data_IF_693455706096
#
_entry.id   IF_693455706096
#
_cell.length_a   1.000
_cell.length_b   1.000
_cell.length_c   1.000
_cell.angle_alpha   90.00
_cell.angle_beta   90.00
_cell.angle_gamma   90.00
#
_symmetry.space_group_name_H-M   'P 1'
#
loop_
_entity.id
_entity.type
_entity.pdbx_description
1 polymer ?
#
# COMPACT_ATOMS: atom_id res chain seq x y z
N UNK A 1 23.76 -46.11 39.12
CA UNK A 1 22.88 -46.07 37.33
C UNK A 1 22.46 -44.70 37.37
N UNK A 2 23.42 -43.23 36.85
CA UNK A 2 23.31 -42.42 36.57
C UNK A 2 22.62 -42.13 35.50
N UNK A 3 21.12 -41.08 36.36
CA UNK A 3 20.03 -40.76 35.07
C UNK A 3 20.55 -39.48 34.70
N UNK A 4 21.24 -38.79 33.28
CA UNK A 4 21.33 -38.10 32.66
C UNK A 4 20.11 -37.13 32.17
N UNK A 5 19.58 -35.94 32.58
CA UNK A 5 18.21 -35.47 31.66
C UNK A 5 18.47 -35.38 30.44
N UNK A 6 17.41 -34.70 29.47
CA UNK A 6 17.69 -34.82 28.55
C UNK A 6 17.89 -33.15 28.11
N UNK A 7 18.78 -33.10 27.62
CA UNK A 7 19.24 -31.58 26.96
C UNK A 7 17.63 -31.04 26.12
N UNK A 8 17.14 -30.18 26.41
CA UNK A 8 16.52 -29.47 25.71
C UNK A 8 17.14 -28.84 24.36
N UNK A 9 17.12 -29.47 23.24
CA UNK A 9 17.36 -28.68 21.77
C UNK A 9 16.46 -27.25 21.86
N UNK A 10 17.47 -26.13 22.11
CA UNK A 10 17.21 -24.69 21.61
C UNK A 10 16.37 -24.84 20.00
N UNK A 11 15.43 -24.38 19.75
CA UNK A 11 15.34 -24.84 18.41
C UNK A 11 15.87 -22.85 18.01
N UNK A 12 17.38 -23.15 16.85
CA UNK A 12 17.84 -22.05 16.49
C UNK A 12 16.73 -21.48 15.78
N UNK A 13 16.35 -20.32 16.53
CA UNK A 13 15.59 -19.24 15.55
C UNK A 13 15.99 -18.67 14.40
N UNK A 14 15.08 -19.11 13.47
CA UNK A 14 15.12 -19.19 11.94
C UNK A 14 15.91 -16.96 12.07
N UNK A 15 16.85 -16.64 11.70
CA UNK A 15 17.30 -15.28 11.84
C UNK A 15 16.46 -14.15 10.45
N UNK A 16 15.89 -14.88 9.55
CA UNK A 16 15.35 -14.23 8.54
C UNK A 16 13.54 -14.28 8.96
N UNK A 17 12.93 -15.27 9.46
CA UNK A 17 11.90 -15.37 10.18
C UNK A 17 11.53 -14.65 11.43
N UNK A 18 12.76 -14.65 11.98
CA UNK A 18 12.41 -13.05 13.02
C UNK A 18 12.69 -12.46 12.56
N UNK A 19 13.31 -11.88 11.46
CA UNK A 19 13.28 -10.21 11.46
C UNK A 19 12.11 -9.95 10.78
N UNK A 20 11.20 -10.71 9.38
CA UNK A 20 9.98 -10.64 9.04
C UNK A 20 9.00 -10.35 10.18
N UNK A 21 9.54 -11.23 11.26
CA UNK A 21 7.99 -10.89 12.46
C UNK A 21 8.33 -9.92 12.70
N UNK A 22 9.55 -9.05 13.11
CA UNK A 22 9.61 -8.12 14.01
C UNK A 22 9.20 -6.86 13.20
N UNK A 23 9.75 -7.21 11.56
CA UNK A 23 9.12 -6.43 10.44
C UNK A 23 7.68 -6.03 10.44
N UNK A 24 6.79 -7.02 10.54
CA UNK A 24 5.26 -6.94 10.76
C UNK A 24 4.86 -6.74 11.80
N UNK A 25 5.13 -6.57 13.58
CA UNK A 25 4.81 -6.37 14.62
C UNK A 25 5.09 -5.14 15.18
N UNK A 26 6.34 -4.75 13.60
CA UNK A 26 6.43 -3.10 13.89
C UNK A 26 5.49 -2.31 13.10
N UNK A 27 5.16 -2.92 11.55
CA UNK A 27 4.50 -1.86 10.98
C UNK A 27 2.93 -2.01 11.93
N UNK A 28 2.41 -2.86 12.22
CA UNK A 28 1.22 -2.82 13.49
C UNK A 28 1.35 -1.65 14.47
N UNK A 29 2.34 -1.70 14.88
CA UNK A 29 2.93 -0.83 15.84
C UNK A 29 2.77 0.59 15.27
N UNK A 30 3.66 0.79 14.71
CA UNK A 30 3.74 2.38 13.58
C UNK A 30 2.66 2.52 12.80
N UNK A 31 1.90 1.85 12.63
CA UNK A 31 0.50 2.19 12.07
C UNK A 31 -0.49 2.60 13.14
N UNK A 32 -0.41 2.19 14.16
CA UNK A 32 -1.45 2.45 15.12
C UNK A 32 -1.19 3.39 16.22
N UNK A 33 0.56 3.68 16.44
CA UNK A 33 0.69 4.79 16.73
C UNK A 33 1.73 5.74 16.69
N UNK A 34 1.62 5.97 15.07
CA UNK A 34 2.93 6.79 14.69
C UNK A 34 4.47 6.81 15.17
N UNK A 35 5.24 7.15 14.52
CA UNK A 35 6.39 7.03 14.71
C UNK A 35 6.77 7.58 16.19
N UNK A 36 6.64 8.68 16.82
CA UNK A 36 6.79 9.26 18.37
C UNK A 36 5.77 7.82 19.32
N UNK A 37 5.16 7.74 18.95
CA UNK A 37 4.02 7.39 19.59
C UNK A 37 4.37 5.59 20.32
N UNK A 38 4.72 5.27 18.98
CA UNK A 38 5.60 3.30 18.82
C UNK A 38 6.49 3.14 19.76
N UNK A 39 6.44 1.85 20.49
CA UNK A 39 7.55 1.37 21.35
C UNK A 39 8.37 0.12 21.00
N UNK A 40 9.53 0.28 21.19
CA UNK A 40 10.49 -0.98 21.01
C UNK A 40 9.67 -2.07 21.59
N UNK A 41 10.19 -2.06 23.08
CA UNK A 41 8.96 -3.08 23.82
C UNK A 41 8.01 -3.72 24.01
N UNK A 42 6.91 -2.88 22.91
CA UNK A 42 5.49 -3.33 22.51
C UNK A 42 5.98 -4.57 21.47
N UNK A 43 6.78 -3.86 20.26
CA UNK A 43 6.96 -4.71 18.99
C UNK A 43 7.83 -5.85 19.53
N UNK A 44 8.70 -6.10 20.05
CA UNK A 44 9.74 -6.86 20.86
C UNK A 44 8.58 -8.09 21.56
N UNK A 45 7.78 -7.62 22.51
CA UNK A 45 6.66 -8.57 23.39
C UNK A 45 5.87 -9.03 22.60
N UNK A 46 5.42 -8.59 21.36
CA UNK A 46 4.34 -9.11 20.22
C UNK A 46 5.36 -10.17 19.40
N UNK A 47 6.40 -10.93 19.49
CA UNK A 47 7.18 -11.55 18.61
C UNK A 47 7.46 -12.82 19.98
N UNK A 48 8.17 -12.12 21.04
CA UNK A 48 8.46 -12.66 22.30
C UNK A 48 9.88 -12.96 22.03
N UNK A 49 10.54 -11.58 21.67
CA UNK A 49 12.32 -11.68 21.78
C UNK A 49 12.00 -10.74 22.80
N UNK A 50 13.94 -10.24 22.94
CA UNK A 50 14.38 -9.52 23.53
C UNK A 50 14.89 -8.03 22.58
N UNK A 51 14.80 -6.97 23.30
CA UNK A 51 15.29 -5.32 22.55
C UNK A 51 16.24 -5.41 21.71
N UNK A 52 17.19 -6.31 22.66
CA UNK A 52 19.00 -6.16 22.13
C UNK A 52 18.54 -6.85 20.15
N UNK A 53 17.84 -8.02 20.42
CA UNK A 53 17.70 -8.77 19.14
C UNK A 53 16.96 -7.59 17.86
N UNK A 54 16.47 -6.77 18.18
CA UNK A 54 15.70 -5.97 17.65
C UNK A 54 16.98 -4.10 16.93
N UNK A 55 17.04 -4.22 17.83
CA UNK A 55 18.96 -3.48 17.69
C UNK A 55 19.63 -4.19 16.84
N UNK A 56 20.06 -5.46 17.06
CA UNK A 56 20.79 -5.99 16.35
C UNK A 56 20.58 -5.90 15.10
N UNK A 57 19.42 -6.36 14.28
CA UNK A 57 18.85 -6.84 13.19
C UNK A 57 18.72 -5.20 12.30
N UNK A 58 18.17 -4.10 13.01
CA UNK A 58 18.19 -2.65 12.43
C UNK A 58 18.51 -1.48 12.82
N UNK A 59 19.53 -1.65 14.27
CA UNK A 59 20.77 -0.91 14.67
C UNK A 59 19.84 0.29 15.16
N UNK A 60 18.66 0.71 14.76
CA UNK A 60 17.75 1.88 15.64
C UNK A 60 16.55 1.85 15.18
N UNK A 61 15.17 2.54 16.06
CA UNK A 61 13.92 2.54 15.96
C UNK A 61 13.80 3.55 14.26
N UNK A 62 15.13 4.15 14.31
CA UNK A 62 14.67 4.91 12.76
C UNK A 62 14.51 3.79 11.60
N UNK A 63 15.87 3.58 11.62
CA UNK A 63 15.99 2.29 10.74
C UNK A 63 14.96 1.20 10.71
N UNK A 64 14.36 0.85 11.57
CA UNK A 64 13.11 0.03 11.17
C UNK A 64 11.95 0.31 10.59
N UNK A 65 11.75 1.74 10.98
CA UNK A 65 10.58 2.52 10.80
C UNK A 65 11.16 2.67 8.97
N UNK A 66 12.03 3.13 8.28
CA UNK A 66 12.34 2.81 6.84
C UNK A 66 12.31 1.32 6.55
N UNK A 67 13.07 0.65 7.23
CA UNK A 67 13.04 -0.69 6.67
C UNK A 67 11.36 -1.32 6.57
N UNK A 68 10.23 -0.99 7.27
CA UNK A 68 8.80 -1.27 7.11
C UNK A 68 8.15 -0.33 6.37
N UNK A 69 8.89 1.24 5.78
CA UNK A 69 8.18 1.59 4.64
C UNK A 69 8.49 1.00 3.42
N UNK A 70 10.14 0.59 3.56
CA UNK A 70 10.25 -0.20 2.16
C UNK A 70 9.51 -1.87 2.16
N UNK A 71 9.14 -2.40 3.25
CA UNK A 71 8.75 -3.80 3.21
C UNK A 71 6.79 -2.90 2.67
N UNK A 72 6.39 -2.32 3.09
CA UNK A 72 4.95 -2.07 2.63
C UNK A 72 5.12 -2.00 1.16
N UNK A 73 6.32 -0.91 0.69
CA UNK A 73 6.04 -0.29 -0.62
C UNK A 73 6.54 -1.40 -1.86
N UNK A 74 7.46 -2.65 -1.32
CA UNK A 74 8.22 -3.96 -1.63
C UNK A 74 6.55 -4.25 -2.22
N UNK A 75 5.96 -4.78 -1.36
CA UNK A 75 4.75 -5.62 -1.12
C UNK A 75 3.29 -5.40 -2.06
N UNK A 76 3.29 -3.87 -2.12
CA UNK A 76 2.38 -3.32 -3.12
C UNK A 76 2.93 -3.51 -4.52
N UNK A 77 4.18 -2.85 -5.07
CA UNK A 77 5.09 -3.03 -5.81
C UNK A 77 5.03 -4.33 -6.72
N UNK A 78 5.14 -5.90 -6.06
CA UNK A 78 5.00 -7.19 -6.37
C UNK A 78 3.90 -7.27 -6.79
N UNK A 79 2.67 -6.99 -6.26
CA UNK A 79 1.34 -7.46 -6.44
C UNK A 79 0.72 -6.57 -7.80
N UNK A 80 1.11 -5.17 -7.71
CA UNK A 80 1.08 -4.64 -9.60
C UNK A 80 1.92 -4.96 -10.12
N UNK A 81 3.44 -5.57 -9.89
CA UNK A 81 3.76 -6.36 -11.28
C UNK A 81 3.35 -7.77 -11.46
N UNK A 82 2.80 -8.57 -10.81
CA UNK A 82 1.69 -9.71 -10.78
C UNK A 82 -0.12 -9.24 -11.48
N UNK A 83 -0.04 -8.41 -11.92
CA UNK A 83 -1.28 -7.53 -12.61
C UNK A 83 -1.10 -7.98 -13.97
N UNK A 84 0.13 -7.83 -14.87
CA UNK A 84 0.87 -8.12 -16.19
C UNK A 84 0.07 -7.40 -17.11
N UNK A 85 0.15 -6.00 -16.51
CA UNK A 85 -1.08 -4.73 -17.44
C UNK A 85 -0.71 -4.47 -18.95
N UNK A 86 0.93 -5.52 -19.33
CA UNK A 86 1.69 -5.03 -20.45
C UNK A 86 0.60 -6.35 -21.46
N UNK A 87 0.19 -7.05 -20.75
CA UNK A 87 -0.63 -8.06 -21.73
C UNK A 87 -2.24 -8.05 -21.83
N UNK A 88 -2.21 -6.86 -21.77
CA UNK A 88 -4.07 -6.98 -21.20
C UNK A 88 -4.30 -5.79 -22.60
N UNK A 89 -5.04 -6.00 -23.24
CA UNK A 89 -5.92 -4.51 -24.20
C UNK A 89 -6.33 -3.27 -23.01
N UNK A 90 -5.36 -1.95 -23.62
CA UNK A 90 -5.62 -1.25 -23.03
C UNK A 90 -6.55 -0.42 -22.09
N UNK A 91 -7.92 -0.51 -22.49
CA UNK A 91 -9.32 -0.88 -21.52
C UNK A 91 -9.06 -1.64 -20.20
N UNK A 92 -8.77 -2.93 -20.52
CA UNK A 92 -9.15 -4.21 -19.60
C UNK A 92 -8.05 -3.59 -18.84
N UNK A 93 -6.60 -2.94 -19.04
CA UNK A 93 -5.30 -2.65 -18.24
C UNK A 93 -5.73 -1.60 -17.02
N UNK A 94 -6.05 -0.72 -17.42
CA UNK A 94 -6.41 0.69 -17.06
C UNK A 94 -7.91 0.39 -15.98
N UNK A 95 -8.32 -0.63 -16.58
CA UNK A 95 -10.00 -0.99 -15.70
C UNK A 95 -9.04 -1.93 -14.59
N UNK A 96 -8.23 -2.80 -15.02
CA UNK A 96 -7.43 -3.62 -14.08
C UNK A 96 -6.44 -2.87 -12.88
N UNK A 97 -5.78 -1.85 -12.96
CA UNK A 97 -5.55 -0.82 -12.42
C UNK A 97 -6.23 -0.24 -11.74
N UNK A 98 -6.91 0.28 -12.00
CA UNK A 98 -8.08 1.04 -10.87
C UNK A 98 -8.65 0.36 -9.94
N UNK A 99 -9.56 -1.04 -10.38
CA UNK A 99 -9.59 -1.68 -8.99
C UNK A 99 -8.77 -2.15 -8.86
N UNK A 100 -7.98 -2.52 -8.65
CA UNK A 100 -6.52 -3.42 -8.21
C UNK A 100 -6.37 -1.99 -6.98
N UNK A 101 -6.09 -0.63 -7.65
CA UNK A 101 -5.47 0.00 -6.24
C UNK A 101 -6.73 0.40 -5.40
N UNK A 102 -7.77 0.52 -5.83
CA UNK A 102 -9.07 0.76 -4.83
C UNK A 102 -8.83 -0.62 -3.68
N UNK A 103 -9.04 -2.00 -4.16
CA UNK A 103 -8.86 -3.00 -3.55
C UNK A 103 -7.82 -3.22 -2.57
N UNK A 104 -6.50 -3.05 -3.08
CA UNK A 104 -5.55 -2.83 -2.52
C UNK A 104 -5.59 -1.79 -0.95
N UNK A 105 -5.96 -0.59 -1.38
CA UNK A 105 -6.00 0.41 0.28
C UNK A 105 -7.23 -0.03 1.05
N UNK A 106 -8.54 -0.89 0.64
CA UNK A 106 -9.65 -1.23 0.82
C UNK A 106 -8.68 -1.74 2.30
N UNK A 107 -8.54 -3.23 1.81
CA UNK A 107 -7.65 -4.54 2.51
C UNK A 107 -6.36 -4.06 3.04
N UNK A 108 -5.58 -2.80 2.79
CA UNK A 108 -4.39 -2.99 3.69
C UNK A 108 -4.75 -1.57 4.49
N UNK A 109 -5.12 -1.92 5.64
CA UNK A 109 -5.40 -0.30 6.43
C UNK A 109 -4.70 -0.05 7.06
N UNK A 110 -3.46 -0.77 7.22
CA UNK A 110 -2.08 -0.30 7.93
C UNK A 110 -1.19 0.39 6.70
N UNK A 111 -1.23 -0.32 5.51
CA UNK A 111 -0.38 0.71 4.62
C UNK A 111 -1.06 2.12 4.58
N UNK A 112 -2.61 2.17 4.58
CA UNK A 112 -3.12 3.53 4.83
C UNK A 112 -2.69 4.25 5.85
N UNK A 113 -2.69 3.84 6.64
CA UNK A 113 -2.25 4.33 8.03
C UNK A 113 -0.96 4.82 8.47
N UNK A 114 -0.10 3.76 7.62
CA UNK A 114 1.54 4.63 7.79
C UNK A 114 1.49 5.66 7.00
N UNK A 115 1.09 5.18 5.59
CA UNK A 115 1.32 6.60 4.57
C UNK A 115 0.71 8.09 4.92
N UNK A 116 -0.28 8.15 5.94
CA UNK A 116 -0.66 8.71 6.60
C UNK A 116 0.41 9.22 7.44
N UNK A 117 1.01 8.49 8.24
CA UNK A 117 1.83 8.87 9.23
C UNK A 117 3.09 9.61 8.66
N UNK A 118 3.50 8.46 7.88
CA UNK A 118 4.74 9.68 7.32
C UNK A 118 4.64 11.13 6.30
N UNK A 119 3.36 11.01 5.49
CA UNK A 119 2.83 12.50 5.30
C UNK A 119 2.56 13.61 6.90
N UNK A 120 2.13 13.10 7.83
CA UNK A 120 2.44 13.96 8.82
C UNK A 120 3.70 14.25 10.00
N UNK A 121 4.68 13.34 8.94
CA UNK A 121 6.25 13.76 8.99
C UNK A 121 6.71 14.43 8.20
N UNK A 122 6.36 15.10 6.94
CA UNK A 122 6.55 15.56 5.66
C UNK A 122 7.69 14.45 5.03
N UNK A 123 7.71 13.25 4.93
CA UNK A 123 8.39 12.02 4.35
C UNK A 123 9.30 12.50 4.81
N UNK A 124 10.19 12.11 6.04
CA UNK A 124 10.89 12.72 6.69
C UNK A 124 11.96 10.86 6.57
N UNK A 125 11.23 10.09 6.83
CA UNK A 125 11.83 8.88 6.46
C UNK A 125 11.73 7.82 5.28
N UNK A 126 10.81 8.21 4.62
CA UNK A 126 10.92 7.97 2.73
C UNK A 126 11.82 8.05 1.93
N UNK A 127 12.11 9.97 2.52
CA UNK A 127 13.23 10.21 1.70
C UNK A 127 14.53 9.46 1.40
N UNK A 128 14.87 8.92 2.66
CA UNK A 128 16.12 8.26 2.90
C UNK A 128 15.91 6.85 2.47
N UNK A 129 15.09 6.23 1.66
CA UNK A 129 15.06 4.89 0.92
C UNK A 129 15.14 5.34 -0.43
N UNK A 130 15.97 5.33 -1.41
CA UNK A 130 16.18 5.15 -2.52
C UNK A 130 15.46 4.09 -3.14
N UNK A 131 15.12 2.74 -2.49
CA UNK A 131 14.04 1.11 -3.03
C UNK A 131 13.20 1.59 -3.66
N UNK A 132 12.02 2.64 -2.53
CA UNK A 132 10.92 3.00 -2.61
C UNK A 132 11.04 3.99 -4.20
N UNK A 133 11.70 4.85 -4.42
CA UNK A 133 11.43 5.74 -5.48
C UNK A 133 11.42 4.76 -6.62
N UNK A 134 12.73 4.19 -6.94
CA UNK A 134 13.16 3.05 -7.76
C UNK A 134 12.57 2.07 -8.41
N UNK A 135 11.74 1.72 -7.15
CA UNK A 135 10.87 0.55 -7.56
C UNK A 135 9.25 0.87 -7.88
N UNK A 136 8.91 2.02 -8.03
CA UNK A 136 7.96 2.83 -8.49
C UNK A 136 7.75 3.43 -9.84
N UNK A 137 8.74 3.50 -10.77
CA UNK A 137 9.28 3.58 -12.20
C UNK A 137 8.65 2.95 -13.01
N UNK A 138 8.88 1.11 -12.84
CA UNK A 138 8.35 0.10 -13.64
C UNK A 138 6.32 0.35 -13.82
N UNK A 139 6.24 0.68 -12.38
CA UNK A 139 4.21 0.88 -13.18
C UNK A 139 4.36 2.23 -13.05
N UNK A 140 4.53 3.65 -13.47
CA UNK A 140 4.74 4.73 -14.22
C UNK A 140 5.12 4.57 -15.53
N UNK A 141 5.86 3.48 -15.66
CA UNK A 141 6.36 3.58 -17.45
C UNK A 141 4.92 2.14 -18.02
N UNK A 142 4.73 1.36 -16.90
CA UNK A 142 3.50 0.79 -17.33
C UNK A 142 2.65 1.27 -17.84
N UNK A 143 1.71 2.35 -17.22
CA UNK A 143 0.57 3.38 -17.64
C UNK A 143 0.44 4.29 -18.62
N UNK A 144 2.40 4.60 -18.58
CA UNK A 144 2.66 5.01 -19.78
C UNK A 144 2.50 4.60 -20.95
N UNK A 145 2.68 3.42 -20.90
CA UNK A 145 2.63 1.83 -21.99
C UNK A 145 1.04 2.01 -22.10
N UNK A 146 -0.20 1.72 -21.16
CA UNK A 146 -1.42 1.76 -21.74
C UNK A 146 -1.90 2.26 -22.15
N UNK A 147 -1.35 3.84 -21.66
CA UNK A 147 -1.71 4.74 -22.41
C UNK A 147 -1.85 5.42 -23.75
N UNK A 148 -0.32 5.11 -24.27
CA UNK A 148 0.17 4.82 -25.64
C UNK A 148 -0.61 3.86 -26.31
N UNK A 149 -1.15 2.97 -26.50
CA UNK A 149 -1.49 2.08 -27.04
C UNK A 149 -2.81 2.15 -27.13
N UNK A 150 -3.99 2.52 -25.83
CA UNK A 150 -5.20 3.03 -26.57
C UNK A 150 -5.28 4.03 -27.14
N UNK A 151 -4.14 5.34 -27.03
CA UNK A 151 -4.50 6.54 -28.12
C UNK A 151 -4.21 5.62 -29.42
N UNK A 152 -3.43 4.81 -29.73
CA UNK A 152 -2.66 4.20 -30.98
C UNK A 152 -4.26 3.27 -31.84
N UNK A 153 -5.04 2.59 -30.75
CA UNK A 153 -5.89 1.75 -31.44
C UNK A 153 -7.60 2.54 -31.04
N UNK A 154 -7.16 4.21 -30.49
CA UNK A 154 -8.41 4.62 -30.82
C UNK A 154 -9.39 4.74 -29.66
N UNK A 155 -8.91 3.80 -28.60
CA UNK A 155 -10.05 2.76 -27.19
C UNK A 155 -10.10 4.21 -26.05
N UNK A 156 -8.88 5.25 -26.49
CA UNK A 156 -8.75 6.43 -25.65
C UNK A 156 -8.62 7.79 -26.29
N UNK A 157 -9.33 8.57 -25.71
CA UNK A 157 -9.71 9.87 -26.61
C UNK A 157 -8.67 10.91 -26.17
N UNK A 158 -7.78 11.00 -24.49
CA UNK A 158 -7.01 11.76 -24.30
C UNK A 158 -5.89 11.09 -23.79
N UNK A 159 -4.70 12.42 -24.63
CA UNK A 159 -3.55 11.77 -23.65
C UNK A 159 -3.47 12.73 -22.13
N UNK A 160 -3.30 11.60 -21.09
CA UNK A 160 -3.09 11.82 -19.70
C UNK A 160 -1.50 11.51 -19.95
N UNK A 161 -0.93 12.35 -18.67
CA UNK A 161 0.48 12.28 -18.04
C UNK A 161 0.04 10.79 -16.83
N UNK A 162 0.90 9.96 -16.95
CA UNK A 162 0.97 8.99 -16.52
C UNK A 162 1.14 8.85 -15.27
N UNK A 163 1.87 9.42 -14.35
CA UNK A 163 1.78 9.70 -13.01
C UNK A 163 0.62 10.98 -12.32
N UNK A 164 -0.14 11.96 -13.56
CA UNK A 164 -1.20 12.24 -13.00
C UNK A 164 -2.47 11.50 -13.06
N UNK A 165 -2.76 10.73 -14.13
CA UNK A 165 -3.96 9.50 -14.13
C UNK A 165 -3.57 8.85 -12.61
N UNK A 166 -2.21 8.07 -12.41
CA UNK A 166 -1.85 7.35 -11.32
C UNK A 166 -2.25 8.17 -10.12
N UNK A 167 -2.06 9.36 -9.66
CA UNK A 167 -2.17 10.13 -8.36
C UNK A 167 -3.45 10.39 -8.55
N UNK A 168 -4.22 10.20 -9.37
CA UNK A 168 -5.75 10.56 -9.26
C UNK A 168 -6.53 9.51 -8.99
N UNK A 169 -5.81 8.06 -9.57
CA UNK A 169 -6.43 6.70 -9.53
C UNK A 169 -6.44 6.66 -7.43
N UNK A 170 -5.17 6.47 -7.16
CA UNK A 170 -4.71 6.84 -6.11
C UNK A 170 -5.63 8.09 -4.96
N UNK A 171 -5.53 8.70 -5.21
CA UNK A 171 -6.51 9.69 -4.50
C UNK A 171 -8.19 9.36 -4.01
N UNK A 172 -8.61 8.44 -5.43
CA UNK A 172 -10.13 8.50 -5.55
C UNK A 172 -10.07 7.60 -4.48
N UNK A 173 -9.36 6.15 -4.53
CA UNK A 173 -9.24 5.18 -4.06
C UNK A 173 -8.57 5.41 -2.28
N UNK A 174 -8.43 6.50 -1.95
CA UNK A 174 -7.70 6.49 -0.71
C UNK A 174 -8.01 8.16 0.28
N UNK A 175 -8.50 8.69 -0.47
CA UNK A 175 -9.18 9.44 0.43
C UNK A 175 -9.95 9.43 1.27
N UNK A 176 -11.46 8.74 1.52
CA UNK A 176 -12.24 8.05 1.87
C UNK A 176 -11.64 7.04 3.15
N UNK A 177 -10.74 6.38 2.79
CA UNK A 177 -10.19 6.15 4.10
C UNK A 177 -9.27 6.77 4.94
N UNK A 178 -8.60 7.64 4.87
CA UNK A 178 -7.96 8.81 5.23
C UNK A 178 -8.75 9.80 5.99
N UNK A 179 -10.07 10.10 5.83
CA UNK A 179 -10.91 11.08 5.67
C UNK A 179 -12.04 10.78 6.82
N UNK A 180 -12.32 9.20 6.77
CA UNK A 180 -13.98 8.15 6.48
C UNK A 180 -14.56 9.18 8.41
N UNK A 181 -14.15 8.54 8.65
CA UNK A 181 -14.53 9.21 10.44
C UNK A 181 -15.02 11.14 10.49
N UNK A 182 -14.10 11.65 9.50
CA UNK A 182 -14.52 13.51 9.30
C UNK A 182 -15.89 13.28 8.66
N UNK A 183 -16.02 12.89 7.56
CA UNK A 183 -16.30 12.95 6.28
C UNK A 183 -18.08 12.36 6.58
N UNK A 184 -17.63 10.78 7.71
CA UNK A 184 -19.23 10.28 8.40
C UNK A 184 -19.83 11.58 8.89
N UNK A 185 -18.87 12.26 10.17
CA UNK A 185 -19.81 12.84 10.65
C UNK A 185 -20.33 14.33 9.99
N UNK A 186 -19.74 14.47 9.20
CA UNK A 186 -19.86 16.02 8.20
C UNK A 186 -21.01 15.91 7.72
N UNK A 187 -21.44 14.05 6.54
CA UNK A 187 -22.03 14.31 5.83
C UNK A 187 -23.22 13.61 6.46
N UNK A 188 -23.16 12.76 7.70
CA UNK A 188 -24.12 11.80 8.44
C UNK A 188 -24.23 10.80 7.73
N UNK A 189 -23.41 9.96 6.92
CA UNK A 189 -23.06 8.62 6.10
C UNK A 189 -22.40 8.57 6.99
N UNK A 190 -22.10 6.90 6.90
CA UNK A 190 -21.02 5.97 7.11
C UNK A 190 -20.13 5.67 6.09
N UNK A 191 -19.29 6.21 5.54
CA UNK A 191 -18.24 5.87 4.45
C UNK A 191 -17.19 5.15 4.45
N UNK A 192 -17.75 4.00 5.92
CA UNK A 192 -16.70 3.31 6.48
C UNK A 192 -17.34 2.02 6.16
N UNK A 193 -18.82 1.92 6.02
CA UNK A 193 -19.66 0.74 5.47
C UNK A 193 -19.10 -0.25 4.39
N UNK A 194 -19.59 -1.75 4.56
CA UNK A 194 -18.96 -2.29 3.24
C UNK A 194 -19.73 -1.79 1.83
N UNK A 195 -20.87 -1.52 2.04
CA UNK A 195 -22.04 -1.14 1.29
C UNK A 195 -21.26 -0.10 0.79
N UNK A 196 -21.37 0.96 1.31
CA UNK A 196 -20.59 2.60 1.08
C UNK A 196 -19.03 2.61 -0.13
N UNK A 197 -18.31 1.90 0.93
CA UNK A 197 -17.31 0.75 -0.10
C UNK A 197 -16.90 0.53 -1.29
N UNK A 198 -18.37 -0.65 -1.50
CA UNK A 198 -18.52 -1.19 -2.47
C UNK A 198 -19.08 -0.54 -3.34
N UNK A 199 -20.24 0.73 -3.09
CA UNK A 199 -20.34 1.76 -4.41
C UNK A 199 -19.70 2.46 -4.67
N UNK A 200 -18.54 2.92 -3.72
CA UNK A 200 -17.75 3.97 -3.91
C UNK A 200 -15.93 3.69 -5.27
N UNK A 201 -16.03 2.02 -5.13
CA UNK A 201 -15.64 1.19 -5.85
C UNK A 201 -16.28 1.07 -7.30
N UNK A 202 -16.89 0.91 -7.50
CA UNK A 202 -17.55 1.18 -8.40
C UNK A 202 -17.73 2.07 -9.64
N UNK A 203 -17.88 3.34 -8.39
CA UNK A 203 -18.08 4.81 -8.99
C UNK A 203 -16.62 5.38 -9.41
N UNK A 204 -15.72 4.73 -8.59
CA UNK A 204 -14.27 5.39 -9.05
C UNK A 204 -14.04 4.80 -10.14
N UNK A 205 -13.96 3.32 -10.31
CA UNK A 205 -13.92 2.39 -11.83
C UNK A 205 -14.57 3.43 -12.75
N UNK A 206 -15.50 3.72 -12.93
CA UNK A 206 -16.81 4.29 -13.58
C UNK A 206 -16.54 5.53 -14.48
N UNK A 207 -15.47 6.70 -13.60
CA UNK A 207 -15.32 7.65 -13.83
C UNK A 207 -13.64 8.09 -13.88
N UNK A 208 -12.94 6.92 -13.84
CA UNK A 208 -11.83 7.22 -14.46
C UNK A 208 -11.57 6.14 -15.98
N UNK A 209 -12.77 5.50 -15.86
CA UNK A 209 -12.39 4.69 -17.30
C UNK A 209 -13.64 5.75 -17.94
N UNK A 210 -14.56 6.76 -18.00
CA UNK A 210 -15.19 7.67 -18.35
C UNK A 210 -14.25 8.57 -19.13
N UNK A 211 -13.48 8.98 -18.07
CA UNK A 211 -12.00 10.24 -18.34
C UNK A 211 -11.23 9.92 -19.15
N UNK A 212 -10.82 8.30 -19.27
CA UNK A 212 -9.81 7.74 -20.70
C UNK A 212 -10.46 7.15 -21.73
N UNK A 213 -12.11 6.93 -22.07
CA UNK A 213 -12.68 6.53 -23.16
C UNK A 213 -13.63 7.41 -23.61
N UNK A 214 -13.39 8.76 -22.87
CA UNK A 214 -14.28 9.72 -23.47
C UNK A 214 -15.84 9.54 -23.16
N UNK A 215 -16.13 8.75 -22.32
CA UNK A 215 -17.88 8.38 -22.19
C UNK A 215 -18.65 8.26 -23.31
N UNK A 216 -19.53 7.42 -23.36
CA UNK A 216 -20.74 7.69 -23.91
C UNK A 216 -21.30 9.10 -23.77
N UNK A 217 -21.50 10.42 -24.54
CA UNK A 217 -22.02 11.15 -24.36
C UNK A 217 -23.34 11.11 -24.73
N UNK A 218 -24.01 10.11 -24.87
CA UNK A 218 -25.66 9.58 -24.93
C UNK A 218 -26.21 9.18 -23.78
N UNK A 219 -26.05 9.88 -22.73
CA UNK A 219 -27.27 9.96 -21.71
C UNK A 219 -27.89 11.03 -21.38
N UNK A 220 -28.95 11.26 -22.89
CA UNK A 220 -29.81 12.27 -22.92
C UNK A 220 -30.69 12.41 -21.78
N UNK A 221 -30.96 13.51 -20.79
CA UNK A 221 -31.79 14.06 -19.88
C UNK A 221 -32.98 12.99 -19.84
#
# INVERSE_FOLDING_TARGET
MTHTPPQKKTRSRDPERTKAQLTEAALSEFAEHGFHGARVDRITRAVGCNPRLLYHYFGSKEKLYVAVIEHIFADIRAQERDLELARLEPVAAMRRLVEFTYDFFDNNPQFVKMTRNENLLAGKFIVQTEAVRTSSQPLIDAISGIIARGLADGVFRHHYDALQIYITIVALSAHHLNNGHTLTAIFGVDLLSAEWRQERRAHTVALVMNAVTGGDSTSKA
#
